data_IF_035938914326
#
_entry.id   IF_035938914326
#
_cell.length_a   1.000
_cell.length_b   1.000
_cell.length_c   1.000
_cell.angle_alpha   90.00
_cell.angle_beta   90.00
_cell.angle_gamma   90.00
#
_symmetry.space_group_name_H-M   'P 1'
#
loop_
_entity.id
_entity.type
_entity.pdbx_description
1 polymer ?
#
# COMPACT_ATOMS: atom_id res chain seq x y z
N UNK A 1 19.23 3.02 14.27
CA UNK A 1 17.94 2.17 14.19
C UNK A 1 16.62 2.31 14.25
N UNK A 2 16.28 2.81 13.42
CA UNK A 2 14.54 3.53 12.68
C UNK A 2 14.03 2.12 11.59
N UNK A 3 13.74 1.42 12.36
CA UNK A 3 12.03 0.59 12.02
C UNK A 3 11.62 0.94 10.03
N UNK A 4 12.12 0.05 9.25
CA UNK A 4 11.38 0.00 8.26
C UNK A 4 9.77 -1.25 8.27
N UNK A 5 9.18 -0.52 8.88
CA UNK A 5 7.39 -1.19 9.21
C UNK A 5 6.48 -0.14 8.06
N UNK A 6 7.41 0.56 6.90
CA UNK A 6 6.54 1.29 5.92
C UNK A 6 6.30 1.33 4.88
N UNK A 7 5.66 0.07 4.41
CA UNK A 7 5.61 -0.03 2.67
C UNK A 7 3.88 -0.63 2.68
N UNK A 8 3.46 -1.43 3.88
CA UNK A 8 2.16 -2.07 3.76
C UNK A 8 1.02 -1.13 3.69
N UNK A 9 1.03 0.03 4.84
CA UNK A 9 0.06 1.07 4.28
C UNK A 9 0.18 2.26 3.07
N UNK A 10 1.17 2.43 2.77
CA UNK A 10 1.09 3.29 1.02
C UNK A 10 0.16 2.27 0.11
N UNK A 11 0.39 1.07 0.17
CA UNK A 11 -0.61 0.14 -1.07
C UNK A 11 -2.14 0.54 -1.00
N UNK A 12 -2.26 0.94 -0.19
CA UNK A 12 -3.89 0.56 0.16
C UNK A 12 -4.38 2.64 -0.34
N UNK A 13 -3.75 3.34 -0.35
CA UNK A 13 -3.26 4.74 -0.64
C UNK A 13 -2.70 5.36 -1.63
N UNK A 14 -1.80 4.04 -2.45
CA UNK A 14 -0.89 4.89 -3.88
C UNK A 14 -1.57 3.93 -4.99
N UNK A 15 -2.10 2.58 -4.92
CA UNK A 15 -2.63 2.05 -6.10
C UNK A 15 -3.16 2.33 -7.08
N UNK A 16 -3.49 3.63 -7.10
CA UNK A 16 -4.39 4.64 -8.59
C UNK A 16 -3.19 5.05 -9.72
N UNK A 17 -2.09 4.76 -9.73
CA UNK A 17 -1.00 4.83 -10.88
C UNK A 17 -0.22 3.57 -10.72
N UNK A 18 0.10 3.43 -12.13
CA UNK A 18 1.33 2.67 -12.85
C UNK A 18 0.31 1.23 -13.35
N UNK A 19 -0.51 1.42 -14.37
CA UNK A 19 -0.47 0.47 -15.36
C UNK A 19 0.22 1.08 -16.67
N UNK A 20 1.33 -0.10 -16.72
CA UNK A 20 2.44 0.16 -18.21
C UNK A 20 3.90 -1.03 -17.90
N UNK A 21 3.13 -2.46 -18.12
CA UNK A 21 3.98 -3.51 -18.25
C UNK A 21 5.26 -2.53 -19.85
N UNK A 22 6.46 -2.05 -19.72
CA UNK A 22 7.12 -2.28 -21.02
C UNK A 22 8.30 -2.56 -20.44
N UNK A 23 9.34 -3.14 -20.78
CA UNK A 23 10.47 -3.63 -21.06
C UNK A 23 11.73 -2.59 -21.60
N UNK A 24 12.93 -2.86 -21.08
CA UNK A 24 13.97 -1.94 -21.18
C UNK A 24 14.46 -1.53 -22.60
N UNK A 25 14.40 -0.26 -22.80
CA UNK A 25 15.58 -0.50 -24.21
C UNK A 25 16.03 1.21 -23.67
N UNK A 26 17.28 1.69 -23.34
CA UNK A 26 17.52 3.25 -23.55
C UNK A 26 17.40 3.67 -24.97
N UNK A 27 17.02 4.75 -25.35
CA UNK A 27 17.26 5.53 -26.69
C UNK A 27 16.88 6.86 -26.23
N UNK A 28 18.07 7.67 -26.45
CA UNK A 28 18.56 8.83 -26.44
C UNK A 28 17.33 10.09 -26.67
N UNK A 29 16.96 10.98 -26.69
CA UNK A 29 16.07 11.43 -27.34
C UNK A 29 16.48 13.64 -26.50
N UNK A 30 17.34 14.27 -27.96
CA UNK A 30 17.59 15.35 -28.03
C UNK A 30 16.41 16.44 -27.52
N UNK A 31 17.52 17.67 -27.20
CA UNK A 31 16.36 18.65 -26.45
C UNK A 31 15.81 19.54 -28.14
N UNK A 32 14.27 19.68 -28.00
CA UNK A 32 14.25 21.36 -28.75
C UNK A 32 13.26 22.02 -28.16
N UNK A 33 13.46 22.98 -28.23
CA UNK A 33 12.52 24.20 -26.73
C UNK A 33 11.49 24.76 -28.44
N UNK A 34 10.41 25.23 -27.78
CA UNK A 34 9.80 26.29 -28.14
C UNK A 34 8.79 26.94 -27.28
N UNK A 35 8.87 28.33 -27.56
CA UNK A 35 8.02 29.32 -26.19
C UNK A 35 7.34 29.61 -27.09
N UNK A 36 5.95 30.14 -26.03
CA UNK A 36 4.58 31.13 -26.23
C UNK A 36 3.72 30.37 -26.57
N UNK A 37 2.62 31.28 -25.25
CA UNK A 37 2.91 32.37 -24.73
C UNK A 37 1.17 32.51 -23.69
N UNK A 38 1.59 33.48 -22.76
CA UNK A 38 0.35 34.12 -22.00
C UNK A 38 -1.13 33.91 -21.70
N UNK A 39 -1.08 34.45 -20.40
CA UNK A 39 -2.18 34.81 -19.93
C UNK A 39 -3.43 33.28 -18.72
N UNK A 40 -2.75 33.44 -17.83
CA UNK A 40 -3.70 33.10 -16.54
C UNK A 40 -3.26 33.59 -15.36
N UNK A 41 -2.63 34.61 -15.02
CA UNK A 41 -1.60 34.81 -14.09
C UNK A 41 -2.32 36.82 -13.80
N UNK A 42 -3.76 36.42 -12.67
CA UNK A 42 -4.04 37.65 -11.84
C UNK A 42 -4.78 36.92 -11.25
N UNK A 43 -4.55 36.42 -10.03
CA UNK A 43 -5.05 36.26 -8.76
C UNK A 43 -5.12 35.55 -7.72
N UNK A 44 -3.38 35.68 -7.09
CA UNK A 44 -2.72 35.49 -6.13
C UNK A 44 -2.52 36.17 -5.06
N UNK A 45 -3.47 36.47 -3.89
CA UNK A 45 -2.72 37.46 -2.92
C UNK A 45 -1.49 36.55 -2.22
N UNK A 46 -0.83 37.64 -2.02
CA UNK A 46 0.54 37.74 -1.20
C UNK A 46 0.56 36.98 -0.05
N UNK A 47 1.46 35.42 0.02
CA UNK A 47 1.33 34.98 1.37
C UNK A 47 2.82 35.26 2.25
N UNK A 48 1.72 35.99 3.09
CA UNK A 48 2.42 36.08 4.65
C UNK A 48 1.50 36.59 5.36
N UNK A 49 0.77 35.76 6.17
CA UNK A 49 0.38 35.75 7.25
C UNK A 49 0.49 34.38 8.13
N UNK A 50 1.29 34.18 9.41
CA UNK A 50 0.67 33.32 10.34
C UNK A 50 -0.51 33.13 10.72
N UNK A 51 -1.58 33.49 9.61
CA UNK A 51 -3.37 32.68 10.15
C UNK A 51 -3.29 31.42 10.47
N UNK A 52 -4.00 31.41 11.86
CA UNK A 52 -4.92 30.22 12.01
C UNK A 52 -5.60 29.48 10.95
N UNK A 53 -5.38 28.40 10.99
CA UNK A 53 -5.83 27.91 9.28
C UNK A 53 -7.32 28.10 9.66
N UNK A 54 -8.13 28.61 8.58
CA UNK A 54 -9.42 28.77 8.86
C UNK A 54 -9.73 27.51 8.44
N UNK A 55 -10.70 27.35 9.36
CA UNK A 55 -11.58 26.50 9.86
C UNK A 55 -12.89 26.39 9.60
N UNK A 56 -14.12 25.81 8.77
CA UNK A 56 -15.64 26.35 8.99
C UNK A 56 -15.92 25.68 9.74
N UNK A 57 -17.18 26.25 10.17
CA UNK A 57 -18.51 25.89 11.05
C UNK A 57 -19.36 24.70 9.95
N UNK A 58 -18.80 23.73 11.03
CA UNK A 58 -19.57 22.62 10.64
C UNK A 58 -21.00 22.25 10.94
N UNK A 59 -21.97 21.87 10.31
CA UNK A 59 -23.49 21.66 10.08
C UNK A 59 -23.87 20.11 10.43
N UNK A 60 -24.88 19.89 11.22
CA UNK A 60 -25.25 18.58 11.32
C UNK A 60 -25.91 18.20 9.72
N UNK A 61 -25.47 17.25 9.52
CA UNK A 61 -26.04 16.21 8.63
C UNK A 61 -25.18 16.77 6.97
N UNK A 62 -24.05 17.63 7.18
CA UNK A 62 -23.10 17.90 5.95
C UNK A 62 -22.15 16.67 5.80
N UNK A 63 -21.25 16.95 4.04
CA UNK A 63 -20.16 16.62 4.05
C UNK A 63 -19.46 16.59 4.96
N UNK A 64 -18.75 17.80 5.31
CA UNK A 64 -18.09 17.94 6.08
C UNK A 64 -17.68 17.09 7.35
N UNK A 65 -19.66 17.13 8.64
CA UNK A 65 -19.75 16.14 9.15
C UNK A 65 -19.37 14.97 9.14
N UNK A 66 -19.65 14.51 8.15
CA UNK A 66 -19.59 13.26 8.20
C UNK A 66 -18.01 12.60 7.45
N UNK A 67 -17.27 13.79 6.97
CA UNK A 67 -15.54 13.66 7.31
C UNK A 67 -15.20 13.57 8.59
N UNK A 68 -15.46 14.65 8.78
CA UNK A 68 -15.14 14.70 10.77
C UNK A 68 -15.66 13.58 11.68
N UNK A 69 -16.35 12.55 11.40
CA UNK A 69 -16.74 11.69 12.04
C UNK A 69 -16.10 10.36 11.68
N UNK A 70 -16.00 9.98 10.18
CA UNK A 70 -15.26 9.32 9.45
C UNK A 70 -13.60 9.36 10.22
N UNK A 71 -12.88 10.34 10.15
CA UNK A 71 -11.42 10.06 10.80
C UNK A 71 -11.25 10.11 12.78
N UNK A 72 -12.70 10.65 13.30
CA UNK A 72 -13.27 10.31 14.83
C UNK A 72 -12.94 8.80 14.79
N UNK A 73 -14.04 7.87 14.38
CA UNK A 73 -14.06 6.65 14.06
C UNK A 73 -12.70 5.70 13.71
N UNK A 74 -12.07 5.82 12.85
CA UNK A 74 -10.69 5.58 12.18
C UNK A 74 -10.12 6.17 14.15
N UNK A 75 -9.79 6.78 14.17
CA UNK A 75 -8.88 7.17 15.42
C UNK A 75 -9.25 6.46 16.75
N UNK A 76 -10.77 5.81 17.12
CA UNK A 76 -11.19 5.40 18.20
C UNK A 76 -11.09 3.53 18.13
N UNK A 77 -10.60 3.20 16.63
CA UNK A 77 -10.09 1.78 16.29
C UNK A 77 -11.98 1.59 16.00
N UNK A 78 -12.46 2.03 15.80
CA UNK A 78 -14.05 1.97 15.07
C UNK A 78 -13.95 1.93 13.76
N UNK A 79 -13.22 0.71 13.47
CA UNK A 79 -13.00 0.54 11.24
C UNK A 79 -14.34 -0.25 11.03
N UNK A 80 -14.87 -0.57 11.16
CA UNK A 80 -16.31 -1.18 10.71
C UNK A 80 -17.31 -0.01 10.64
N UNK A 81 -17.23 0.82 11.66
CA UNK A 81 -18.42 2.10 11.67
C UNK A 81 -17.46 3.28 10.09
N UNK A 82 -15.97 3.52 10.53
CA UNK A 82 -15.81 4.21 9.54
C UNK A 82 -15.93 3.58 8.15
N UNK A 83 -15.40 2.93 7.89
CA UNK A 83 -15.55 2.07 6.40
C UNK A 83 -17.16 1.99 5.94
N UNK A 84 -17.89 1.80 6.88
CA UNK A 84 -19.38 1.63 6.46
C UNK A 84 -19.72 3.15 5.98
N UNK A 85 -18.98 4.37 5.87
CA UNK A 85 -19.24 5.56 5.69
C UNK A 85 -18.73 5.90 4.76
N UNK A 86 -17.91 4.92 3.59
CA UNK A 86 -17.72 5.03 2.99
C UNK A 86 -18.32 4.21 1.39
N UNK A 87 -18.00 4.18 0.10
CA UNK A 87 -18.08 3.29 -1.03
C UNK A 87 -17.40 2.05 -0.51
N UNK A 88 -16.91 1.20 0.06
CA UNK A 88 -16.48 0.38 0.44
C UNK A 88 -17.22 -0.60 1.08
N UNK A 89 -17.80 -0.05 1.60
CA UNK A 89 -19.43 -0.24 2.38
C UNK A 89 -19.70 -1.85 2.09
N UNK A 90 -19.65 -2.31 0.87
CA UNK A 90 -20.11 -3.47 0.33
C UNK A 90 -19.46 -4.68 0.86
N UNK A 91 -17.79 -4.00 1.14
CA UNK A 91 -16.97 -5.12 1.27
C UNK A 91 -17.36 -5.28 2.42
N UNK A 92 -17.75 -4.78 3.91
CA UNK A 92 -17.47 -4.34 5.02
C UNK A 92 -19.00 -5.04 5.34
N UNK A 93 -19.86 -5.05 5.00
CA UNK A 93 -21.34 -5.09 5.69
C UNK A 93 -21.67 -6.29 6.11
N UNK A 94 -20.74 -7.47 4.82
CA UNK A 94 -21.17 -9.02 5.03
C UNK A 94 -20.00 -9.92 5.99
N UNK A 95 -18.77 -9.19 6.68
CA UNK A 95 -17.84 -9.40 7.10
C UNK A 95 -17.93 -9.99 8.34
N UNK A 96 -17.90 -11.19 9.06
CA UNK A 96 -17.98 -10.91 10.74
C UNK A 96 -16.91 -10.42 11.48
N UNK A 97 -16.85 -10.35 12.67
CA UNK A 97 -15.92 -9.61 13.25
C UNK A 97 -14.75 -10.35 13.35
N UNK A 98 -14.60 -11.95 13.38
CA UNK A 98 -13.01 -12.54 13.36
C UNK A 98 -12.74 -12.40 11.61
N UNK A 99 -13.24 -12.39 10.39
CA UNK A 99 -13.08 -11.64 8.89
C UNK A 99 -12.37 -10.48 9.14
N UNK A 100 -12.66 -9.68 10.04
CA UNK A 100 -12.58 -7.76 10.08
C UNK A 100 -11.65 -8.12 11.01
N UNK A 101 -11.10 -8.44 11.88
CA UNK A 101 -10.12 -8.83 12.79
C UNK A 101 -8.41 -9.50 11.99
N UNK A 102 -8.74 -10.10 10.70
CA UNK A 102 -7.72 -10.56 10.13
C UNK A 102 -7.20 -9.26 9.57
N UNK A 103 -7.89 -8.01 9.31
CA UNK A 103 -7.18 -6.78 8.74
C UNK A 103 -6.86 -5.67 9.92
N UNK A 104 -7.05 -6.11 10.96
CA UNK A 104 -6.98 -5.53 11.91
C UNK A 104 -5.31 -4.31 11.82
N UNK A 105 -4.17 -5.45 11.78
CA UNK A 105 -2.93 -4.50 11.77
C UNK A 105 -3.03 -3.55 10.80
N UNK A 106 -3.68 -3.93 9.07
CA UNK A 106 -3.82 -3.24 8.67
C UNK A 106 -4.62 -1.52 8.89
N UNK A 107 -5.21 -1.79 9.49
CA UNK A 107 -6.47 -0.39 9.97
C UNK A 107 -5.78 0.49 11.09
N UNK A 108 -4.95 -0.53 11.50
CA UNK A 108 -4.30 0.00 12.96
C UNK A 108 -3.00 1.22 12.37
N UNK A 109 -2.41 0.68 11.40
CA UNK A 109 -1.11 1.49 10.66
C UNK A 109 -1.71 2.42 9.97
N UNK A 110 -3.22 2.09 8.97
CA UNK A 110 -3.63 3.51 8.53
C UNK A 110 -4.27 4.52 9.89
N UNK A 111 -4.70 3.81 11.04
CA UNK A 111 -5.38 5.00 12.44
C UNK A 111 -4.00 6.03 12.80
N UNK A 112 -3.00 5.31 12.81
CA UNK A 112 -1.42 6.16 12.85
C UNK A 112 -1.18 7.30 12.25
N UNK A 113 -1.55 7.27 10.77
CA UNK A 113 -1.55 8.80 9.74
C UNK A 113 -2.77 9.61 9.97
N UNK A 114 -3.30 9.46 11.10
CA UNK A 114 -4.51 10.13 11.57
C UNK A 114 -4.64 10.83 12.26
N UNK A 115 -4.37 12.59 12.44
CA UNK A 115 -4.02 13.76 13.17
C UNK A 115 -5.60 13.23 14.01
N UNK A 116 -5.04 13.80 15.15
CA UNK A 116 -5.92 14.06 16.32
C UNK A 116 -7.20 15.03 16.48
N UNK A 117 -6.81 16.22 15.39
CA UNK A 117 -7.84 17.14 14.95
C UNK A 117 -7.07 17.22 13.52
N UNK A 118 -8.82 16.69 12.74
CA UNK A 118 -8.82 17.53 11.13
C UNK A 118 -9.45 18.87 11.01
N UNK A 119 -8.83 19.86 10.28
CA UNK A 119 -8.64 20.78 10.05
C UNK A 119 -9.61 20.85 8.72
N UNK A 120 -10.94 20.95 8.67
CA UNK A 120 -11.66 21.24 7.38
C UNK A 120 -11.64 22.46 6.97
N UNK A 121 -11.24 22.98 6.00
CA UNK A 121 -11.01 24.27 5.48
C UNK A 121 -12.06 24.67 4.53
N UNK A 122 -12.64 23.95 4.07
CA UNK A 122 -14.15 24.07 3.05
C UNK A 122 -15.09 22.71 2.95
N UNK A 123 -16.44 22.64 2.43
CA UNK A 123 -17.12 22.36 1.75
C UNK A 123 -17.75 22.78 0.71
N UNK A 124 -17.64 22.09 -0.89
CA UNK A 124 -18.50 22.25 -1.54
C UNK A 124 -19.38 21.11 -2.09
N UNK A 125 -20.64 21.69 -2.25
CA UNK A 125 -21.88 20.86 -1.89
C UNK A 125 -22.52 21.37 -3.79
N UNK A 126 -22.83 19.92 -4.76
CA UNK A 126 -23.27 20.06 -6.05
C UNK A 126 -24.00 19.42 -6.23
N UNK A 127 -25.40 19.27 -5.96
CA UNK A 127 -26.44 18.22 -6.03
C UNK A 127 -26.33 17.14 -5.29
N UNK A 128 -26.14 16.01 -5.65
CA UNK A 128 -25.98 14.54 -4.89
C UNK A 128 -23.96 14.60 -4.97
N UNK A 129 -23.18 15.44 -4.97
CA UNK A 129 -21.75 15.05 -5.43
C UNK A 129 -21.34 16.61 -3.98
N UNK A 130 -20.36 15.92 -2.85
CA UNK A 130 -19.53 17.32 -2.54
C UNK A 130 -17.84 16.59 -2.49
N UNK A 131 -17.16 18.26 -1.80
CA UNK A 131 -16.41 18.35 -1.81
C UNK A 131 -15.96 18.70 -0.63
N UNK A 132 -14.44 17.65 0.36
CA UNK A 132 -14.28 18.73 1.58
C UNK A 132 -12.91 18.79 1.23
N UNK A 133 -12.40 19.99 1.54
CA UNK A 133 -11.15 19.96 1.77
C UNK A 133 -10.49 20.02 3.60
N UNK A 134 -9.45 19.45 3.44
CA UNK A 134 -8.78 19.01 4.73
C UNK A 134 -7.70 19.65 4.78
N UNK A 135 -7.00 19.82 5.63
CA UNK A 135 -5.77 20.01 5.79
C UNK A 135 -4.59 18.88 6.43
N UNK A 136 -3.82 18.43 5.55
CA UNK A 136 -2.90 16.92 5.87
C UNK A 136 -1.68 17.63 6.21
N UNK A 137 -1.23 17.02 7.07
CA UNK A 137 0.33 16.90 6.90
C UNK A 137 1.35 16.39 6.38
N UNK A 138 1.93 16.91 5.49
CA UNK A 138 3.23 16.07 4.22
C UNK A 138 4.11 15.65 5.04
N UNK A 139 4.41 14.37 5.31
CA UNK A 139 5.46 13.93 5.84
C UNK A 139 7.04 14.41 4.95
N UNK A 140 6.75 14.56 3.70
CA UNK A 140 8.27 14.60 3.20
C UNK A 140 8.46 16.29 3.29
N UNK A 141 7.30 16.94 2.82
CA UNK A 141 7.51 18.31 3.15
C UNK A 141 7.29 19.19 4.25
N UNK A 142 7.09 18.75 5.62
CA UNK A 142 6.83 18.80 6.69
C UNK A 142 5.77 20.30 7.31
N UNK A 143 4.67 20.34 5.49
CA UNK A 143 3.85 21.66 6.00
C UNK A 143 2.64 20.87 5.67
N UNK A 144 1.69 21.88 6.05
CA UNK A 144 -0.03 21.55 5.64
C UNK A 144 -0.02 21.38 4.38
N UNK A 145 -0.58 20.73 4.10
CA UNK A 145 -1.24 20.29 2.67
C UNK A 145 -3.15 20.57 2.23
N UNK A 146 -3.24 21.06 1.59
CA UNK A 146 -4.66 20.75 0.96
C UNK A 146 -5.20 19.48 0.19
N UNK A 147 -5.86 18.33 1.27
CA UNK A 147 -6.61 17.51 0.35
C UNK A 147 -7.66 17.23 0.22
N UNK A 148 -8.32 17.06 -0.69
CA UNK A 148 -9.75 16.91 -1.29
C UNK A 148 -10.40 15.66 -1.17
N UNK A 149 -11.62 15.70 -0.13
CA UNK A 149 -12.14 14.42 -0.23
C UNK A 149 -13.48 14.97 -0.78
N UNK A 150 -13.53 13.35 -1.72
CA UNK A 150 -14.98 13.37 -2.38
C UNK A 150 -16.09 12.46 -2.10
N UNK A 151 -17.29 12.91 -2.10
CA UNK A 151 -18.74 12.15 -1.34
C UNK A 151 -19.38 11.96 -2.29
N UNK A 152 -20.22 11.13 -2.45
CA UNK A 152 -21.55 11.56 -3.08
C UNK A 152 -22.87 10.89 -1.63
N UNK A 153 -24.25 11.58 -1.89
CA UNK A 153 -25.32 11.27 -1.38
C UNK A 153 -25.65 9.65 -2.11
N UNK A 154 -25.95 8.96 -0.95
CA UNK A 154 -26.86 7.53 -1.00
C UNK A 154 -27.75 7.43 0.05
N UNK A 155 -28.84 6.89 -0.23
CA UNK A 155 -30.38 6.86 0.58
C UNK A 155 -30.15 8.11 1.42
N UNK A 156 -29.79 9.12 1.21
CA UNK A 156 -29.95 10.67 1.86
C UNK A 156 -28.85 10.43 2.66
N UNK A 157 -27.70 10.26 2.75
CA UNK A 157 -26.55 9.87 3.79
C UNK A 157 -25.53 10.11 2.99
N UNK A 158 -24.72 11.34 3.28
CA UNK A 158 -23.30 11.14 2.48
C UNK A 158 -22.32 10.33 2.79
N UNK A 159 -21.85 9.70 1.78
CA UNK A 159 -20.63 8.70 1.91
C UNK A 159 -19.31 9.42 1.15
N UNK A 160 -18.25 8.60 1.49
CA UNK A 160 -17.06 8.95 1.24
C UNK A 160 -16.59 8.28 0.04
N UNK A 161 -16.19 8.31 -1.06
CA UNK A 161 -15.57 7.98 -2.14
C UNK A 161 -14.15 8.22 -1.84
N UNK A 162 -13.64 6.66 -1.53
CA UNK A 162 -12.95 5.97 -1.30
C UNK A 162 -12.10 5.44 -2.62
N UNK A 163 -12.89 4.65 -3.18
CA UNK A 163 -12.59 4.41 -4.40
C UNK A 163 -13.08 4.92 -5.91
N UNK A 164 -12.37 4.70 -6.98
CA UNK A 164 -13.04 5.29 -7.88
C UNK A 164 -14.21 4.24 -8.54
N UNK A 165 -14.58 4.52 -9.34
CA UNK A 165 -15.58 4.30 -10.47
C UNK A 165 -15.39 2.42 -10.70
N UNK A 166 -14.02 2.54 -11.23
CA UNK A 166 -13.93 1.05 -11.87
C UNK A 166 -13.61 0.03 -10.38
N UNK A 167 -12.97 0.24 -9.49
CA UNK A 167 -12.93 0.03 -8.08
C UNK A 167 -13.81 -0.34 -7.54
N UNK A 168 -14.96 0.69 -7.55
CA UNK A 168 -16.19 0.50 -7.13
C UNK A 168 -17.23 -0.85 -7.26
N UNK A 169 -16.60 -0.48 -8.84
CA UNK A 169 -17.85 -2.05 -9.72
C UNK A 169 -17.20 -3.34 -9.32
N UNK A 170 -15.94 -3.50 -9.10
CA UNK A 170 -15.04 -4.81 -8.71
C UNK A 170 -15.52 -4.46 -7.37
N UNK A 171 -15.59 -4.05 -6.62
CA UNK A 171 -15.59 -4.19 -5.17
C UNK A 171 -17.24 -4.72 -5.11
N UNK A 172 -18.19 -4.32 -5.79
CA UNK A 172 -20.03 -4.57 -6.15
C UNK A 172 -19.50 -6.39 -6.52
N UNK A 173 -18.74 -6.56 -7.57
CA UNK A 173 -18.91 -7.42 -7.63
C UNK A 173 -18.30 -8.76 -6.45
N UNK A 174 -17.27 -8.23 -6.22
CA UNK A 174 -16.64 -9.09 -5.24
C UNK A 174 -17.35 -9.30 -3.77
N UNK A 175 -17.73 -7.85 -3.56
CA UNK A 175 -18.52 -8.29 -1.94
C UNK A 175 -17.34 -8.09 -0.83
N UNK A 176 -17.51 -9.32 0.18
CA UNK A 176 -16.78 -8.95 0.98
C UNK A 176 -15.17 -9.72 0.98
N UNK A 177 -15.79 -10.50 -0.25
CA UNK A 177 -13.72 -10.71 -0.95
C UNK A 177 -12.79 -9.83 -1.44
N UNK A 178 -13.45 -8.65 -1.65
CA UNK A 178 -12.48 -7.57 -2.12
C UNK A 178 -11.61 -7.13 -1.37
N UNK A 179 -11.37 -7.13 -0.53
CA UNK A 179 -10.29 -6.73 0.67
C UNK A 179 -9.02 -7.84 1.00
N UNK A 180 -10.15 -9.13 1.03
CA UNK A 180 -8.80 -10.62 1.22
C UNK A 180 -7.76 -10.47 -0.68
N UNK A 181 -8.50 -10.03 -1.33
CA UNK A 181 -8.14 -9.79 -3.40
C UNK A 181 -7.06 -8.48 -2.70
N UNK A 182 -7.36 -7.63 -2.66
CA UNK A 182 -6.34 -6.62 -2.85
C UNK A 182 -5.14 -6.92 -1.62
N UNK A 183 -5.17 -7.30 -0.51
CA UNK A 183 -4.21 -8.17 0.20
C UNK A 183 -3.09 -9.15 -0.23
N UNK A 184 -4.16 -10.14 -1.02
CA UNK A 184 -3.36 -10.99 -1.88
C UNK A 184 -2.18 -10.38 -3.05
N UNK A 185 -2.99 -9.69 -3.41
CA UNK A 185 -2.26 -8.56 -5.07
C UNK A 185 -1.08 -8.42 -3.90
N UNK A 186 -1.32 -7.00 -3.06
CA UNK A 186 0.16 -6.69 -2.05
C UNK A 186 0.89 -7.37 -1.43
N UNK A 187 0.67 -8.51 -1.02
CA UNK A 187 1.61 -9.45 -0.05
C UNK A 187 2.04 -10.14 -1.90
N UNK A 188 1.10 -10.41 -3.17
CA UNK A 188 2.44 -11.78 -3.77
C UNK A 188 3.01 -10.41 -4.59
N UNK A 189 2.63 -9.44 -4.78
CA UNK A 189 3.58 -7.95 -5.47
C UNK A 189 4.71 -7.86 -4.59
N UNK A 190 4.93 -7.48 -3.04
CA UNK A 190 6.12 -7.21 -2.56
C UNK A 190 6.43 -9.17 -2.19
N UNK A 191 6.49 -10.07 -2.26
CA UNK A 191 6.70 -11.01 -2.29
C UNK A 191 8.14 -11.60 -3.13
N UNK A 192 7.48 -10.77 -4.69
CA UNK A 192 8.50 -11.27 -5.50
C UNK A 192 9.21 -9.85 -5.82
N UNK A 193 9.29 -8.45 -5.04
CA UNK A 193 10.26 -7.61 -4.66
C UNK A 193 11.38 -8.14 -3.44
N UNK A 194 10.62 -9.09 -2.84
CA UNK A 194 11.75 -9.45 -1.29
C UNK A 194 12.33 -10.82 -2.75
N UNK A 195 11.49 -11.36 -2.80
CA UNK A 195 12.68 -12.27 -3.71
C UNK A 195 13.82 -11.65 -4.40
N UNK A 196 13.58 -10.77 -4.98
CA UNK A 196 14.66 -10.16 -5.88
C UNK A 196 15.57 -9.23 -5.16
N UNK A 197 14.78 -8.81 -3.88
CA UNK A 197 16.50 -8.43 -2.95
C UNK A 197 17.25 -9.26 -1.86
N UNK A 198 16.46 -11.08 -1.92
CA UNK A 198 17.34 -11.74 -0.89
C UNK A 198 17.98 -12.20 -2.52
N UNK A 199 18.11 -12.30 -3.69
CA UNK A 199 19.03 -12.45 -5.12
C UNK A 199 20.35 -11.62 -4.59
N UNK A 200 19.97 -10.19 -4.31
CA UNK A 200 20.44 -9.38 -4.32
C UNK A 200 21.98 -9.26 -3.49
N UNK A 201 20.99 -9.63 -2.37
CA UNK A 201 21.71 -10.03 -0.95
C UNK A 201 22.97 -11.36 -0.67
N UNK A 202 22.71 -12.35 -1.09
CA UNK A 202 22.84 -13.28 -2.46
C UNK A 202 23.87 -13.17 -2.62
N UNK A 203 23.94 -12.04 -3.81
CA UNK A 203 25.35 -11.89 -4.69
C UNK A 203 26.14 -10.99 -4.04
N UNK A 204 25.87 -10.18 -3.06
CA UNK A 204 26.71 -9.34 -2.23
C UNK A 204 27.42 -10.78 -1.16
N UNK A 205 27.14 -11.04 -0.14
CA UNK A 205 27.38 -11.87 0.41
C UNK A 205 28.48 -13.09 -0.57
N UNK A 206 27.61 -13.75 -1.40
CA UNK A 206 28.75 -14.46 -1.81
C UNK A 206 29.62 -13.85 -2.87
N UNK A 207 30.01 -12.32 -2.93
CA UNK A 207 31.21 -11.80 -3.77
C UNK A 207 32.44 -11.63 -2.15
N UNK A 208 32.07 -11.16 -1.15
CA UNK A 208 32.51 -11.61 -0.11
C UNK A 208 32.95 -12.14 0.95
N UNK A 209 32.87 -13.58 0.23
CA UNK A 209 32.79 -15.01 1.13
C UNK A 209 33.24 -16.24 0.03
N UNK A 210 33.99 -15.79 -0.88
CA UNK A 210 34.74 -17.04 -2.05
C UNK A 210 33.63 -17.72 -2.68
N UNK A 211 32.48 -16.63 -2.99
CA UNK A 211 31.61 -17.47 -4.06
C UNK A 211 30.69 -17.82 -3.37
N UNK A 212 30.79 -18.62 -2.31
CA UNK A 212 29.61 -19.11 -1.50
C UNK A 212 28.54 -18.54 -0.46
N UNK A 213 26.75 -19.08 -1.11
CA UNK A 213 25.58 -18.22 -0.27
C UNK A 213 25.35 -18.43 0.58
N UNK A 214 24.73 -18.01 1.83
CA UNK A 214 24.16 -17.66 3.00
C UNK A 214 22.94 -18.62 2.93
N UNK A 215 22.59 -18.75 3.98
CA UNK A 215 21.27 -19.06 4.72
C UNK A 215 20.27 -17.54 4.87
N UNK A 216 18.57 -17.76 5.48
CA UNK A 216 17.90 -16.49 5.39
C UNK A 216 18.51 -15.92 7.11
N UNK A 217 19.33 -16.63 8.09
CA UNK A 217 19.76 -16.09 8.85
C UNK A 217 21.06 -15.76 9.08
N UNK A 218 21.70 -16.24 8.10
CA UNK A 218 23.19 -15.20 7.81
C UNK A 218 23.44 -14.68 7.37
N UNK A 219 22.32 -13.74 6.39
CA UNK A 219 21.91 -12.78 5.61
C UNK A 219 20.94 -11.77 6.05
N UNK A 220 20.49 -11.99 6.89
CA UNK A 220 19.92 -10.90 8.32
C UNK A 220 20.63 -10.31 9.34
N UNK A 221 22.02 -11.42 9.73
CA UNK A 221 23.06 -11.12 10.68
C UNK A 221 23.72 -9.90 10.39
N UNK A 222 23.98 -10.12 9.02
CA UNK A 222 25.11 -9.37 8.43
C UNK A 222 24.56 -8.04 7.86
N UNK A 223 22.88 -7.61 8.27
CA UNK A 223 22.80 -6.33 7.95
C UNK A 223 21.97 -6.49 6.60
N UNK A 224 22.34 -7.70 5.53
CA UNK A 224 21.80 -7.42 4.09
C UNK A 224 20.60 -7.68 3.80
N UNK A 225 19.33 -8.64 4.91
CA UNK A 225 18.61 -8.51 5.12
C UNK A 225 18.01 -7.87 5.91
N UNK A 226 16.32 -7.35 6.02
CA UNK A 226 15.32 -7.23 7.22
C UNK A 226 14.40 -8.50 8.43
N UNK A 227 14.85 -8.04 9.40
CA UNK A 227 14.80 -8.89 10.63
C UNK A 227 12.89 -9.45 10.34
N UNK A 228 12.31 -8.73 9.39
CA UNK A 228 11.06 -9.01 9.50
C UNK A 228 10.73 -10.60 8.23
N UNK A 229 11.45 -10.48 7.94
CA UNK A 229 12.00 -12.00 6.83
C UNK A 229 11.61 -13.20 7.72
N UNK A 230 12.02 -12.79 9.21
CA UNK A 230 11.69 -14.00 9.98
C UNK A 230 10.29 -14.30 10.76
N UNK A 231 9.19 -12.97 10.37
CA UNK A 231 7.93 -13.40 11.21
C UNK A 231 7.21 -12.84 9.59
N UNK A 232 6.51 -14.75 9.33
CA UNK A 232 5.60 -14.38 8.17
C UNK A 232 4.25 -13.88 8.31
N UNK A 233 3.98 -13.61 9.41
CA UNK A 233 2.57 -12.47 9.68
C UNK A 233 3.10 -11.00 9.57
N UNK A 234 3.93 -10.43 9.23
CA UNK A 234 4.68 -9.26 8.91
C UNK A 234 4.60 -8.90 7.11
N UNK A 235 4.79 -10.14 6.86
CA UNK A 235 5.14 -10.68 5.36
C UNK A 235 4.01 -11.03 3.99
N UNK A 236 3.27 -12.26 5.25
CA UNK A 236 2.33 -12.97 4.50
C UNK A 236 3.09 -14.35 3.96
N UNK A 237 3.91 -14.10 3.97
CA UNK A 237 4.62 -15.28 3.40
C UNK A 237 5.72 -15.93 4.01
N UNK A 238 5.94 -17.15 4.00
CA UNK A 238 6.86 -17.89 4.90
C UNK A 238 8.06 -18.12 3.60
N UNK A 239 9.09 -17.37 3.77
CA UNK A 239 10.11 -17.47 3.08
C UNK A 239 11.50 -18.91 3.40
N UNK A 240 12.04 -19.67 2.46
CA UNK A 240 13.11 -20.23 3.10
C UNK A 240 14.03 -20.67 1.77
N UNK A 241 15.52 -20.42 2.60
CA UNK A 241 16.24 -20.61 1.24
C UNK A 241 16.78 -21.97 1.84
N UNK A 242 17.38 -22.56 0.52
CA UNK A 242 18.01 -24.21 0.68
C UNK A 242 19.36 -23.47 -0.24
N UNK A 243 20.11 -24.17 0.50
CA UNK A 243 21.91 -24.10 -0.05
C UNK A 243 21.87 -25.70 -0.26
N UNK A 244 22.48 -25.66 -1.80
CA UNK A 244 23.09 -27.14 -1.72
C UNK A 244 24.38 -27.39 -1.47
N UNK A 245 24.98 -28.59 -1.27
CA UNK A 245 26.36 -29.16 -0.10
C UNK A 245 27.74 -28.25 -0.11
N UNK A 246 27.99 -27.87 -1.73
CA UNK A 246 28.95 -26.76 -1.72
C UNK A 246 28.66 -25.10 -1.60
N UNK A 247 27.26 -25.05 -1.47
CA UNK A 247 27.08 -23.93 -1.28
C UNK A 247 26.99 -22.66 -1.89
N UNK A 248 27.60 -23.33 -3.54
CA UNK A 248 27.40 -22.42 -4.63
C UNK A 248 26.48 -22.56 -5.55
N UNK A 249 24.85 -22.97 -4.79
CA UNK A 249 23.41 -23.47 -5.90
C UNK A 249 22.68 -23.37 -4.68
N UNK A 250 21.68 -22.42 -4.96
CA UNK A 250 20.42 -22.37 -3.61
C UNK A 250 19.05 -22.15 -4.40
N UNK A 251 18.00 -22.77 -3.74
CA UNK A 251 16.73 -22.03 -4.11
C UNK A 251 16.26 -21.31 -2.94
N UNK A 252 14.97 -20.51 -3.51
CA UNK A 252 14.14 -19.75 -2.56
C UNK A 252 13.02 -20.32 -2.99
N UNK A 253 12.30 -20.37 -1.75
CA UNK A 253 10.82 -20.80 -1.92
C UNK A 253 10.01 -19.85 -0.70
N UNK A 254 8.83 -19.25 -1.39
CA UNK A 254 8.14 -18.72 -0.99
C UNK A 254 6.88 -18.89 -0.84
N UNK A 255 5.61 -19.13 0.19
CA UNK A 255 4.32 -19.59 -0.10
C UNK A 255 3.69 -19.02 1.05
N UNK A 256 2.38 -18.70 0.71
CA UNK A 256 1.36 -17.70 1.69
C UNK A 256 1.01 -18.47 2.85
N UNK A 257 1.76 -17.50 4.04
CA UNK A 257 1.06 -17.92 5.06
C UNK A 257 -0.35 -18.41 5.52
N UNK A 258 -1.30 -18.08 4.68
CA UNK A 258 -2.58 -18.84 5.06
C UNK A 258 -3.31 -18.70 3.24
N UNK A 259 -3.29 -19.67 2.73
CA UNK A 259 -4.10 -19.78 1.58
C UNK A 259 -5.15 -19.07 1.46
N UNK A 260 -5.52 -17.90 0.27
CA UNK A 260 -6.77 -17.29 0.30
C UNK A 260 -6.78 -16.28 0.99
N UNK A 261 -5.97 -15.58 1.85
CA UNK A 261 -6.01 -15.38 2.72
C UNK A 261 -4.71 -14.17 2.75
N UNK A 262 -3.09 -14.63 2.92
CA UNK A 262 -2.01 -13.67 2.14
C UNK A 262 -1.52 -14.13 1.10
N UNK A 263 -1.70 -15.34 0.44
CA UNK A 263 -1.66 -15.19 -0.95
C UNK A 263 -2.33 -16.47 -1.84
N UNK A 264 -2.01 -16.20 -3.18
CA UNK A 264 -2.73 -17.72 -3.35
C UNK A 264 -1.47 -18.13 -4.54
N UNK A 265 -0.60 -17.68 -4.46
CA UNK A 265 0.45 -18.01 -5.55
C UNK A 265 2.34 -18.39 -4.59
N UNK A 266 2.17 -19.53 -5.02
CA UNK A 266 3.70 -20.01 -4.28
C UNK A 266 4.90 -19.65 -5.13
N UNK A 267 5.88 -19.24 -5.02
CA UNK A 267 7.09 -18.86 -5.48
C UNK A 267 8.21 -19.76 -5.50
N UNK A 268 8.92 -20.00 -6.36
CA UNK A 268 10.24 -20.76 -6.39
C UNK A 268 11.46 -19.81 -7.56
N UNK A 269 12.96 -19.36 -6.62
CA UNK A 269 13.46 -19.02 -7.27
C UNK A 269 14.82 -20.56 -7.47
N UNK A 270 15.79 -20.42 -8.33
CA UNK A 270 16.33 -21.33 -8.26
C UNK A 270 17.53 -20.61 -8.83
N UNK A 271 18.65 -20.46 -8.35
CA UNK A 271 20.48 -20.05 -8.63
C UNK A 271 21.22 -21.12 -8.87
N UNK A 272 22.00 -21.23 -9.90
CA UNK A 272 22.64 -22.37 -10.30
C UNK A 272 24.10 -22.29 -10.19
N UNK A 273 24.58 -21.02 -9.98
CA UNK A 273 25.91 -20.23 -10.02
C UNK A 273 26.01 -18.57 -9.50
N UNK A 274 26.90 -18.03 -9.18
CA UNK A 274 26.98 -16.73 -9.33
C UNK A 274 26.94 -15.50 -10.01
N UNK A 275 27.30 -16.65 -11.93
CA UNK A 275 27.56 -16.35 -12.99
C UNK A 275 25.74 -16.25 -13.63
N UNK A 276 24.87 -17.01 -13.07
CA UNK A 276 23.91 -17.59 -14.05
C UNK A 276 22.70 -16.68 -13.17
N UNK A 277 21.86 -16.02 -13.90
CA UNK A 277 20.67 -15.48 -14.02
C UNK A 277 19.38 -16.43 -13.28
N UNK A 278 18.86 -15.70 -11.78
CA UNK A 278 17.94 -16.40 -11.22
C UNK A 278 16.34 -16.91 -12.23
N UNK A 279 16.38 -18.00 -11.79
CA UNK A 279 14.99 -18.40 -11.94
C UNK A 279 13.75 -18.39 -11.30
N UNK A 280 13.16 -17.23 -11.47
CA UNK A 280 11.62 -17.44 -10.86
C UNK A 280 10.53 -17.79 -11.46
N UNK A 281 9.95 -18.66 -10.56
CA UNK A 281 8.67 -19.40 -10.73
C UNK A 281 7.69 -19.22 -9.84
N UNK A 282 6.68 -18.95 -10.40
CA UNK A 282 5.36 -18.91 -9.32
C UNK A 282 4.19 -19.71 -9.81
N UNK A 283 3.00 -20.46 -9.20
CA UNK A 283 2.09 -21.29 -9.30
C UNK A 283 1.21 -21.08 -8.08
N UNK A 284 -0.12 -21.10 -8.64
CA UNK A 284 -0.80 -21.71 -7.49
C UNK A 284 -0.86 -22.53 -7.10
N UNK A 285 -0.11 -23.06 -6.40
CA UNK A 285 -0.03 -24.77 -5.40
C UNK A 285 -0.77 -24.71 -3.98
N UNK A 286 -1.81 -24.16 -3.94
CA UNK A 286 -2.68 -24.60 -2.65
C UNK A 286 -2.05 -23.99 -1.23
N UNK A 287 -1.28 -23.14 -1.69
CA UNK A 287 -0.10 -22.70 -0.24
C UNK A 287 0.89 -23.84 0.23
N UNK A 288 1.23 -24.85 -0.80
CA UNK A 288 2.46 -25.28 -0.83
C UNK A 288 3.76 -25.31 -1.24
N UNK A 289 4.54 -25.10 -1.04
CA UNK A 289 5.72 -24.74 -1.86
C UNK A 289 6.21 -25.48 -3.03
N UNK A 290 6.74 -24.94 -4.05
CA UNK A 290 6.97 -25.71 -5.51
C UNK A 290 8.03 -26.55 -5.59
N UNK A 291 9.05 -26.36 -4.38
CA UNK A 291 10.06 -27.93 -3.64
C UNK A 291 9.72 -27.45 -2.42
N UNK A 292 10.65 -29.09 -2.20
CA UNK A 292 10.66 -28.95 -0.51
C UNK A 292 12.12 -28.79 -0.24
#
# INVERSE_FOLDING_TARGET
MKIFLFTFCLSLLVFLSFSSSCNLKAEEIKSESVASGEKFLDFLPDSKTNAKPKTIQISPGSPAETVRKFYKNLRERRFREALMMTNLKPAIEAMTDEELSDFQTDFESAALEVPEEIQISGEIINGNRATVTVKVLNEITNTLEDKAIQLRRDNDLWIILWLDESAEASLKREGKNYLYQLRIEAYQTQTQELLQRIVRAQTIYALQNEGQFADLRTLIQQGLLPEELQDPKMTGYKYKIVLASNKRSYYITAEPLVYNKTGKLSFLVEVESLEKEAKLKSKDNKGRPLKE
#
